data_IF_722319633924
#
_entry.id   IF_722319633924
#
_cell.length_a   1.000
_cell.length_b   1.000
_cell.length_c   1.000
_cell.angle_alpha   90.00
_cell.angle_beta   90.00
_cell.angle_gamma   90.00
#
_symmetry.space_group_name_H-M   'P 1'
#
loop_
_entity.id
_entity.type
_entity.pdbx_description
1 polymer ?
#
# COMPACT_ATOMS: atom_id res chain seq x y z
N UNK A 1 -12.67 10.43 -16.97
CA UNK A 1 -12.40 10.97 -17.86
C UNK A 1 -11.03 10.65 -17.59
N UNK A 2 -9.78 10.35 -18.53
CA UNK A 2 -8.09 9.83 -18.49
C UNK A 2 -7.68 10.79 -17.66
N UNK A 3 -6.84 10.68 -17.34
CA UNK A 3 -6.08 11.31 -16.08
C UNK A 3 -4.61 12.49 -17.06
N UNK A 4 -4.35 13.58 -17.41
CA UNK A 4 -3.76 13.57 -18.66
C UNK A 4 -2.85 14.40 -18.48
N UNK A 5 -2.43 15.25 -17.21
CA UNK A 5 -1.69 16.09 -16.68
C UNK A 5 -1.54 15.25 -14.75
N UNK A 6 -0.54 15.54 -14.26
CA UNK A 6 -0.10 15.56 -13.09
C UNK A 6 -1.39 16.36 -11.85
N UNK A 7 -1.75 15.53 -10.53
CA UNK A 7 -2.59 15.88 -10.20
C UNK A 7 -1.98 16.25 -8.81
N UNK A 8 -2.45 17.53 -8.43
CA UNK A 8 -2.26 18.37 -6.89
C UNK A 8 -3.47 18.41 -5.75
N UNK A 9 -2.80 17.44 -4.78
CA UNK A 9 -3.50 16.75 -3.82
C UNK A 9 -3.04 17.36 -2.35
N UNK A 10 -3.43 18.14 -1.44
CA UNK A 10 -3.24 18.21 -0.33
C UNK A 10 -1.53 18.70 -0.48
N UNK A 11 -1.22 19.62 -1.55
CA UNK A 11 0.31 19.82 -1.42
C UNK A 11 1.44 18.95 -1.69
N UNK A 12 0.84 17.94 -2.79
CA UNK A 12 1.71 16.60 -3.36
C UNK A 12 1.40 16.37 -4.86
N UNK A 13 2.19 16.55 -5.33
CA UNK A 13 2.21 16.19 -7.15
C UNK A 13 2.23 14.96 -7.62
N UNK A 14 1.21 14.11 -7.34
CA UNK A 14 0.86 13.13 -8.15
C UNK A 14 0.90 13.20 -9.37
N UNK A 15 2.35 12.31 -10.43
CA UNK A 15 2.42 12.58 -11.59
C UNK A 15 1.37 10.99 -12.42
N UNK A 16 1.14 11.72 -13.27
CA UNK A 16 0.25 10.59 -14.29
C UNK A 16 0.70 9.43 -14.43
N UNK A 17 0.13 8.15 -14.01
CA UNK A 17 0.43 6.81 -14.41
C UNK A 17 0.58 6.32 -15.44
N UNK A 18 1.37 5.53 -16.02
CA UNK A 18 1.55 5.27 -17.04
C UNK A 18 1.00 3.94 -17.58
N UNK A 19 0.61 3.09 -16.67
CA UNK A 19 0.10 1.84 -15.69
C UNK A 19 -0.95 1.87 -14.66
N UNK A 20 -2.02 1.24 -14.53
CA UNK A 20 -2.82 1.47 -13.39
C UNK A 20 -1.70 1.47 -12.13
N UNK A 21 -2.21 2.35 -11.12
CA UNK A 21 -1.87 2.44 -10.06
C UNK A 21 -2.90 1.93 -8.78
N UNK A 22 -2.06 0.97 -7.93
CA UNK A 22 -2.94 0.01 -7.07
C UNK A 22 -2.34 0.49 -6.07
N UNK A 23 -3.41 0.73 -4.63
CA UNK A 23 -3.13 0.73 -3.48
C UNK A 23 -3.62 -0.33 -2.81
N UNK A 24 -3.35 -0.91 -1.57
CA UNK A 24 -4.46 -2.08 -1.07
C UNK A 24 -4.01 -2.00 0.31
N UNK A 25 -5.02 -1.68 1.19
CA UNK A 25 -4.97 -1.52 2.84
C UNK A 25 -5.72 -2.76 2.91
N UNK A 26 -4.68 -3.49 3.55
CA UNK A 26 -4.92 -4.80 4.05
C UNK A 26 -5.21 -4.52 6.26
N UNK A 27 -6.73 -4.48 6.72
CA UNK A 27 -6.91 -3.45 7.82
C UNK A 27 -6.21 -4.81 8.71
N UNK A 28 -5.78 -4.37 9.98
CA UNK A 28 -5.08 -5.03 10.89
C UNK A 28 -4.12 -6.13 10.56
N UNK A 29 -3.46 -5.65 9.52
CA UNK A 29 -2.74 -6.69 8.49
C UNK A 29 -0.75 -6.30 9.62
N UNK A 30 -0.53 -6.96 10.71
CA UNK A 30 0.39 -6.56 11.02
C UNK A 30 1.63 -7.56 10.25
N UNK A 31 2.46 -6.86 10.19
CA UNK A 31 3.55 -7.77 9.49
C UNK A 31 4.43 -9.27 9.46
N UNK A 32 3.80 -10.10 10.70
CA UNK A 32 4.09 -10.92 11.42
C UNK A 32 3.21 -12.01 10.25
N UNK A 33 1.32 -11.67 10.36
CA UNK A 33 0.49 -12.28 9.78
C UNK A 33 1.20 -13.26 8.22
N UNK A 34 2.08 -12.11 7.44
CA UNK A 34 2.62 -12.40 6.57
C UNK A 34 3.80 -13.30 5.76
N UNK A 35 4.24 -12.91 6.79
CA UNK A 35 5.79 -13.47 7.26
C UNK A 35 5.27 -15.10 7.02
N UNK A 36 4.61 -15.78 8.62
CA UNK A 36 4.06 -16.70 8.90
C UNK A 36 3.30 -17.45 7.58
N UNK A 37 2.61 -16.62 6.96
CA UNK A 37 1.83 -17.34 5.49
C UNK A 37 2.86 -17.85 4.41
N UNK A 38 3.95 -16.68 3.81
CA UNK A 38 5.25 -17.16 3.76
C UNK A 38 5.75 -18.14 3.65
N UNK A 39 5.79 -18.48 5.09
CA UNK A 39 7.09 -19.35 5.60
C UNK A 39 6.40 -20.78 5.12
N UNK A 40 4.81 -20.33 5.52
CA UNK A 40 3.78 -21.89 5.57
C UNK A 40 3.76 -21.87 3.76
N UNK A 41 4.20 -21.26 3.06
CA UNK A 41 4.23 -21.37 1.51
C UNK A 41 2.85 -21.54 0.84
N UNK A 42 1.85 -20.59 1.24
CA UNK A 42 0.35 -20.31 1.16
C UNK A 42 0.46 -18.98 0.69
N UNK A 43 1.15 -18.18 0.34
CA UNK A 43 1.59 -16.98 0.01
C UNK A 43 2.83 -16.72 -1.34
N UNK A 44 2.79 -17.58 -2.38
CA UNK A 44 3.84 -17.64 -3.34
C UNK A 44 3.83 -16.75 -4.15
N UNK A 45 2.55 -15.85 -4.51
CA UNK A 45 2.32 -14.72 -5.10
C UNK A 45 3.25 -13.60 -4.82
N UNK A 46 2.95 -13.28 -3.25
CA UNK A 46 3.51 -12.21 -2.18
C UNK A 46 4.92 -12.23 -2.44
N UNK A 47 5.55 -13.83 -2.16
CA UNK A 47 6.75 -14.26 -1.57
C UNK A 47 7.02 -13.36 -2.98
N UNK A 48 6.61 -13.91 -4.03
CA UNK A 48 7.84 -13.17 -5.45
C UNK A 48 7.82 -11.71 -5.34
N UNK A 49 6.12 -11.37 -5.04
CA UNK A 49 6.50 -9.83 -5.49
C UNK A 49 7.73 -9.07 -4.08
N UNK A 50 7.53 -9.51 -2.60
CA UNK A 50 8.48 -9.46 -2.09
C UNK A 50 10.16 -8.79 -2.28
N UNK A 51 10.32 -10.15 -3.07
CA UNK A 51 11.97 -10.61 -3.49
C UNK A 51 12.38 -9.83 -4.95
N UNK A 52 11.33 -9.82 -5.50
CA UNK A 52 11.55 -8.85 -6.96
C UNK A 52 11.09 -7.66 -7.08
N UNK A 53 10.39 -6.79 -6.24
CA UNK A 53 10.17 -5.49 -5.88
C UNK A 53 10.85 -4.82 -4.56
N UNK A 54 9.62 -3.90 -3.85
CA UNK A 54 10.50 -3.47 -2.71
C UNK A 54 9.24 -3.63 -1.51
N UNK A 55 9.83 -3.96 -0.37
CA UNK A 55 9.35 -4.27 0.92
C UNK A 55 10.13 -3.41 1.62
N UNK A 56 8.89 -2.80 2.50
CA UNK A 56 9.38 -1.62 3.78
C UNK A 56 8.10 -1.89 4.80
N UNK A 57 8.75 -1.32 5.83
CA UNK A 57 7.66 -0.81 6.77
C UNK A 57 7.51 0.37 6.62
N UNK A 58 6.16 0.92 6.99
CA UNK A 58 6.01 2.29 7.42
C UNK A 58 4.82 2.22 8.39
N UNK A 59 4.72 3.51 9.06
CA UNK A 59 4.01 3.99 10.38
C UNK A 59 2.84 4.32 9.84
N UNK A 60 1.98 3.78 10.55
CA UNK A 60 0.76 4.23 11.01
C UNK A 60 0.47 5.64 11.38
N UNK A 61 -0.78 6.41 11.16
CA UNK A 61 -1.18 7.36 12.00
C UNK A 61 -1.66 6.78 13.72
N UNK A 62 -1.23 7.97 14.52
CA UNK A 62 -1.74 7.52 15.96
C UNK A 62 -3.12 8.64 16.13
N UNK A 63 -4.22 7.94 16.97
CA UNK A 63 -4.67 6.16 17.10
C UNK A 63 -5.10 5.78 15.81
N UNK A 64 -4.05 4.70 15.99
CA UNK A 64 -3.97 3.48 15.29
C UNK A 64 -5.33 2.37 14.75
N UNK A 65 -6.15 3.39 14.09
CA UNK A 65 -7.72 3.50 14.43
C UNK A 65 -8.10 3.16 12.60
N UNK A 66 -9.01 2.53 12.23
CA UNK A 66 -9.13 2.49 10.87
C UNK A 66 -9.75 3.75 10.05
N UNK A 67 -10.80 4.52 10.72
CA UNK A 67 -11.03 5.39 9.96
C UNK A 67 -9.73 6.85 9.66
N UNK A 68 -9.14 7.09 10.35
CA UNK A 68 -7.80 8.07 10.49
C UNK A 68 -6.83 7.32 9.73
N UNK A 69 -6.69 6.03 9.61
CA UNK A 69 -5.74 5.72 8.69
C UNK A 69 -6.42 5.61 7.42
N UNK A 70 -7.40 5.20 7.01
CA UNK A 70 -8.09 4.99 5.67
C UNK A 70 -7.97 6.38 4.75
N UNK A 71 -8.66 7.48 5.93
CA UNK A 71 -8.66 8.64 5.24
C UNK A 71 -7.25 9.02 5.17
N UNK A 72 -6.30 9.40 5.76
CA UNK A 72 -4.48 9.49 5.53
C UNK A 72 -3.98 8.82 4.21
N UNK A 73 -4.73 7.57 4.00
CA UNK A 73 -4.15 6.87 2.53
C UNK A 73 -5.08 7.46 1.83
N UNK A 74 -6.01 7.85 1.88
CA UNK A 74 -7.10 8.54 0.69
C UNK A 74 -6.64 9.56 -0.07
N UNK A 75 -6.10 10.59 0.92
CA UNK A 75 -5.54 12.38 0.62
C UNK A 75 -4.11 12.41 1.17
#
# INVERSE_FOLDING_TARGET
MPINAPVIANSRIYPVPRTCAIAICLDGCEPEYLKVAIAEGLMPNLKRIRETGTDRLAHSVIPSFTNPNNLSIAT
#
